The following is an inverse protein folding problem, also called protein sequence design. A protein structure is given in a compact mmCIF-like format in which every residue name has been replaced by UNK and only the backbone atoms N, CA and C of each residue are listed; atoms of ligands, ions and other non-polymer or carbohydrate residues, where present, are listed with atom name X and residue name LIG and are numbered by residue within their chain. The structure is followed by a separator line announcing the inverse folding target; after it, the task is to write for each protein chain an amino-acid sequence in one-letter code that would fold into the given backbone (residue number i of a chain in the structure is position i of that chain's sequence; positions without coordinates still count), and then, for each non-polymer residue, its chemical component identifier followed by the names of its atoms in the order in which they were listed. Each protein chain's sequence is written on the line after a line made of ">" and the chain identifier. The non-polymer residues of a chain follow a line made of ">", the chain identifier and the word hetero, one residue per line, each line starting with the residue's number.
data_IF_596974402459
#
_entry.id   IF_596974402459
#
_cell.length_a   1.000
_cell.length_b   1.000
_cell.length_c   1.000
_cell.angle_alpha   90.00
_cell.angle_beta   90.00
_cell.angle_gamma   90.00
#
_symmetry.space_group_name_H-M   'P 1'
#
loop_
_entity.id
_entity.type
_entity.pdbx_description
1 polymer ?
#
# COMPACT_ATOMS: atom_id res chain seq x y z
N UNK A 1 -16.29 -18.03 7.07
CA UNK A 1 -15.20 -17.67 7.26
C UNK A 1 -14.78 -16.42 6.46
N UNK A 2 -14.33 -14.82 6.88
CA UNK A 2 -13.62 -14.31 6.50
C UNK A 2 -12.28 -14.30 5.59
N UNK A 3 -12.65 -14.10 4.40
CA UNK A 3 -11.63 -13.72 2.91
C UNK A 3 -10.08 -12.98 4.16
N UNK A 4 -9.04 -14.15 3.84
CA UNK A 4 -7.97 -12.97 4.64
C UNK A 4 -8.25 -13.03 6.09
N UNK A 5 -8.72 -13.91 6.89
CA UNK A 5 -9.07 -13.77 8.47
C UNK A 5 -7.67 -13.99 9.37
N UNK A 6 -6.91 -14.36 9.05
CA UNK A 6 -5.17 -14.83 9.52
C UNK A 6 -4.77 -13.76 9.44
N UNK A 7 -4.95 -12.99 7.60
CA UNK A 7 -3.98 -11.78 8.06
C UNK A 7 -4.55 -10.46 8.38
N UNK A 8 -5.85 -10.32 8.93
CA UNK A 8 -6.80 -9.01 9.39
C UNK A 8 -6.03 -9.62 10.50
N UNK A 9 -6.10 -10.83 11.54
CA UNK A 9 -5.66 -11.08 13.23
C UNK A 9 -3.81 -10.80 13.29
N UNK A 10 -3.19 -10.76 11.81
CA UNK A 10 -2.20 -10.52 12.12
C UNK A 10 -1.91 -8.95 11.80
N UNK A 11 -2.38 -8.28 11.34
CA UNK A 11 -2.39 -6.66 11.97
C UNK A 11 -3.03 -6.22 12.92
N UNK A 12 -3.93 -6.61 13.52
CA UNK A 12 -3.84 -6.45 14.48
C UNK A 12 -2.94 -6.85 15.66
N UNK A 13 -2.37 -8.09 15.96
CA UNK A 13 -1.56 -8.08 16.37
C UNK A 13 0.26 -7.75 16.48
N UNK A 14 0.13 -7.14 15.26
CA UNK A 14 0.97 -6.08 14.88
C UNK A 14 0.92 -4.82 15.09
N UNK A 15 0.49 -4.38 15.49
CA UNK A 15 -0.55 -3.04 15.86
C UNK A 15 -0.88 -2.23 14.43
N UNK A 16 -0.64 -3.13 13.13
CA UNK A 16 -1.10 -1.94 12.30
C UNK A 16 -1.98 -1.70 12.11
N UNK A 17 -3.43 -2.56 12.64
CA UNK A 17 -4.48 -2.00 12.48
C UNK A 17 -4.89 -2.42 13.77
N UNK A 18 -5.96 -1.31 14.09
CA UNK A 18 -6.61 -1.43 15.55
C UNK A 18 -8.38 -1.63 15.21
N UNK A 19 -8.30 -1.78 14.07
CA UNK A 19 -9.66 -1.80 13.81
C UNK A 19 -10.35 -0.34 14.02
N UNK A 20 -12.06 0.11 13.87
CA UNK A 20 -12.11 1.41 14.17
C UNK A 20 -13.00 1.16 15.61
N UNK A 21 -13.43 2.59 16.24
CA UNK A 21 -14.25 2.21 17.35
C UNK A 21 -15.00 1.75 17.80
N UNK A 22 -15.75 1.14 17.05
CA UNK A 22 -16.64 0.22 16.97
C UNK A 22 -16.48 -1.19 17.82
N UNK A 23 -15.15 -1.32 17.33
CA UNK A 23 -14.36 -2.80 17.51
C UNK A 23 -14.42 -3.83 16.11
N UNK A 24 -14.61 -3.42 14.90
CA UNK A 24 -15.01 -3.61 14.04
C UNK A 24 -13.65 -3.41 12.90
N UNK A 25 -13.66 -4.13 11.90
CA UNK A 25 -12.13 -4.65 11.02
C UNK A 25 -13.05 -3.81 9.61
N UNK A 26 -14.65 -4.13 9.37
CA UNK A 26 -15.03 -3.84 7.95
C UNK A 26 -14.05 -4.70 6.32
N UNK A 27 -14.05 -5.37 6.45
CA UNK A 27 -12.68 -6.47 5.57
C UNK A 27 -13.22 -5.92 4.38
N UNK A 28 -14.81 -5.60 4.19
CA UNK A 28 -14.95 -5.31 2.47
C UNK A 28 -15.36 -3.96 2.35
N UNK A 29 -15.11 -3.18 3.17
CA UNK A 29 -14.88 -1.87 2.91
C UNK A 29 -13.49 -1.41 1.97
N UNK A 30 -13.53 -0.30 1.20
CA UNK A 30 -12.37 0.21 0.68
C UNK A 30 -11.59 0.87 1.36
N UNK A 31 -10.07 0.06 1.41
CA UNK A 31 -9.06 1.29 2.04
C UNK A 31 -8.93 2.87 1.49
N UNK A 32 -8.85 3.66 2.30
CA UNK A 32 -8.89 5.29 1.82
C UNK A 32 -7.45 5.28 1.70
N UNK A 33 -6.71 6.56 0.81
CA UNK A 33 -5.09 6.56 0.79
C UNK A 33 -4.61 6.73 2.47
N UNK A 34 -5.34 7.67 2.85
CA UNK A 34 -4.86 8.13 4.15
C UNK A 34 -4.88 7.14 5.13
N UNK A 35 -5.72 6.02 5.20
CA UNK A 35 -5.59 4.71 6.19
C UNK A 35 -4.83 4.02 5.44
N UNK A 36 -4.21 3.88 4.50
CA UNK A 36 -3.28 3.08 3.71
C UNK A 36 -2.19 3.56 4.49
N UNK A 37 -1.91 5.04 4.38
CA UNK A 37 -0.22 6.02 4.51
C UNK A 37 -0.50 5.26 6.02
N UNK A 38 -1.23 5.29 7.00
CA UNK A 38 -1.15 4.65 8.40
C UNK A 38 -0.43 3.09 7.94
N UNK A 39 -1.05 2.52 7.60
CA UNK A 39 -0.43 0.85 7.33
C UNK A 39 0.60 0.76 6.46
N UNK A 40 1.29 1.59 5.42
CA UNK A 40 2.71 1.82 5.37
C UNK A 40 3.85 2.05 6.48
N UNK A 41 3.26 2.86 7.42
CA UNK A 41 4.23 4.32 8.28
C UNK A 41 4.58 3.06 9.56
N UNK A 42 3.32 2.05 10.14
CA UNK A 42 3.67 1.22 10.71
C UNK A 42 4.27 0.45 10.86
N UNK A 43 4.25 -0.52 9.10
CA UNK A 43 4.93 -1.57 8.71
C UNK A 43 6.11 -1.21 8.77
N UNK A 44 6.64 0.30 8.42
CA UNK A 44 8.42 0.93 7.88
C UNK A 44 8.60 0.83 9.19
N UNK A 45 8.06 1.36 10.97
CA UNK A 45 8.55 1.29 11.67
C UNK A 45 8.48 -0.51 12.64
N UNK A 46 7.72 -0.87 12.36
CA UNK A 46 8.00 -2.53 12.82
C UNK A 46 8.95 -2.96 11.96
N UNK A 47 9.63 -2.70 10.77
CA UNK A 47 10.42 -3.18 10.19
C UNK A 47 11.56 -2.47 10.46
N UNK A 48 11.59 -1.31 10.97
CA UNK A 48 13.00 -0.31 10.91
C UNK A 48 13.35 0.41 9.96
N UNK A 49 12.60 0.29 9.13
CA UNK A 49 12.97 1.02 7.90
C UNK A 49 12.79 2.97 7.27
N UNK A 50 13.99 2.80 7.77
CA UNK A 50 14.80 4.06 7.93
C UNK A 50 14.17 5.03 8.84
N UNK A 51 13.66 6.06 8.93
CA UNK A 51 13.21 7.12 9.83
C UNK A 51 11.93 7.50 10.07
N UNK A 52 11.43 5.89 9.62
CA UNK A 52 9.91 5.52 9.60
C UNK A 52 9.14 5.99 11.24
N UNK A 53 10.02 5.85 12.68
CA UNK A 53 9.61 6.15 13.61
C UNK A 53 9.47 7.41 14.64
N UNK A 54 10.82 7.80 14.10
CA UNK A 54 11.35 9.07 14.51
C UNK A 54 10.92 10.50 13.91
N UNK A 55 10.36 10.33 12.55
CA UNK A 55 10.26 11.38 11.92
C UNK A 55 9.16 12.47 11.98
N UNK A 56 9.41 13.72 12.31
CA UNK A 56 7.94 14.57 12.19
C UNK A 56 8.20 15.42 11.17
N UNK A 57 6.78 16.09 10.58
CA UNK A 57 6.69 16.65 9.55
C UNK A 57 7.38 18.24 10.09
N UNK A 58 8.21 18.62 9.28
CA UNK A 58 8.49 20.37 9.10
C UNK A 58 7.56 21.12 8.59
N UNK A 59 8.05 22.70 8.80
CA UNK A 59 6.76 23.77 8.67
C UNK A 59 6.29 23.23 6.73
N UNK A 60 7.84 22.91 5.95
CA UNK A 60 8.07 22.68 4.73
C UNK A 60 7.46 21.52 4.16
N UNK A 61 6.86 20.17 4.95
CA UNK A 61 6.16 18.84 4.81
C UNK A 61 4.60 19.57 4.36
N UNK A 62 4.21 20.62 5.58
CA UNK A 62 2.83 21.54 5.02
C UNK A 62 2.00 21.60 4.05
N UNK A 63 3.07 21.95 3.38
CA UNK A 63 2.61 22.66 1.97
C UNK A 63 3.17 21.70 0.86
N UNK A 64 3.34 20.32 1.04
CA UNK A 64 3.80 19.33 -0.16
C UNK A 64 2.04 19.20 -1.13
N UNK A 65 1.06 19.28 0.03
CA UNK A 65 -0.28 18.87 -0.50
C UNK A 65 -1.19 19.81 -0.01
N UNK A 66 -1.77 20.92 -1.23
CA UNK A 66 -2.87 21.56 -1.04
C UNK A 66 -4.00 21.02 -0.12
N UNK A 67 -4.23 19.23 -0.40
CA UNK A 67 -5.33 18.89 0.40
C UNK A 67 -5.38 18.00 1.54
N UNK A 68 -3.94 18.55 2.45
CA UNK A 68 -3.56 17.65 3.36
C UNK A 68 -3.27 19.17 4.71
N UNK A 69 -3.76 18.87 5.89
CA UNK A 69 -3.71 19.82 6.92
C UNK A 69 -3.50 18.91 8.22
N UNK A 70 -3.11 19.09 9.12
CA UNK A 70 -3.10 19.01 10.84
C UNK A 70 -4.43 18.46 11.00
N UNK A 71 -5.92 18.55 10.68
CA UNK A 71 -6.99 18.30 11.05
C UNK A 71 -7.30 16.90 9.77
N UNK A 72 -6.32 16.75 9.11
CA UNK A 72 -6.74 15.66 8.15
C UNK A 72 -6.04 14.44 8.81
N UNK A 73 -6.97 13.26 9.01
CA UNK A 73 -6.89 12.06 9.63
C UNK A 73 -5.32 11.29 8.64
N UNK A 74 -4.64 10.87 9.79
CA UNK A 74 -3.62 10.47 9.34
C UNK A 74 -2.39 11.26 8.35
N UNK A 75 -2.66 12.20 8.79
CA UNK A 75 -1.90 13.62 7.88
C UNK A 75 -0.24 13.67 7.90
N UNK A 76 0.12 12.78 9.48
CA UNK A 76 1.73 12.71 9.96
C UNK A 76 2.07 11.60 8.93
N UNK A 77 1.52 10.64 8.51
CA UNK A 77 1.53 9.45 8.00
C UNK A 77 1.76 9.61 6.45
N UNK A 78 0.38 10.51 6.01
CA UNK A 78 0.65 10.89 4.58
C UNK A 78 1.62 11.96 4.31
N UNK A 79 2.31 12.66 5.25
CA UNK A 79 3.65 13.50 4.42
C UNK A 79 4.69 12.41 5.04
N UNK A 80 4.74 11.70 5.97
CA UNK A 80 5.78 10.81 6.00
C UNK A 80 6.35 9.93 4.43
N UNK A 81 4.80 9.39 3.89
CA UNK A 81 5.22 9.02 2.50
C UNK A 81 5.72 10.08 1.74
N UNK A 82 5.23 10.79 1.29
CA UNK A 82 5.73 11.91 0.51
C UNK A 82 7.25 11.64 0.98
N UNK A 83 7.74 11.88 1.98
CA UNK A 83 9.33 12.29 2.72
C UNK A 83 10.07 11.11 2.15
N UNK A 84 9.86 9.86 2.69
CA UNK A 84 10.34 8.35 1.81
C UNK A 84 9.59 8.41 0.70
N UNK A 85 9.59 9.22 -0.20
CA UNK A 85 9.90 9.18 -1.58
C UNK A 85 8.89 8.05 -2.35
N UNK A 86 7.53 7.65 -1.23
CA UNK A 86 6.64 6.45 -1.66
C UNK A 86 5.81 6.99 -2.32
N UNK A 87 4.87 8.16 -2.08
CA UNK A 87 3.92 8.87 -3.13
C UNK A 87 4.07 10.19 -2.94
N UNK A 88 4.20 10.60 -4.17
CA UNK A 88 4.42 11.87 -4.70
C UNK A 88 3.13 12.58 -4.61
N UNK A 89 1.77 11.78 -4.82
CA UNK A 89 0.94 12.81 -5.08
C UNK A 89 0.39 12.80 -6.35
N UNK A 90 -0.99 13.79 -6.73
CA UNK A 90 -1.08 14.05 -8.38
C UNK A 90 -1.03 15.27 -8.11
N UNK A 91 -0.14 16.04 -9.50
CA UNK A 91 -0.25 16.92 -10.06
C UNK A 91 -1.57 17.53 -10.21
N UNK A 92 -1.86 18.74 -10.15
CA UNK A 92 -3.09 19.34 -10.30
C UNK A 92 -2.81 20.12 -11.86
N UNK A 93 -3.87 20.53 -12.07
CA UNK A 93 -4.03 21.71 -13.75
C UNK A 93 -3.16 22.94 -13.04
N UNK A 94 -3.39 23.74 -11.61
CA UNK A 94 -2.98 24.60 -11.51
C UNK A 94 -1.51 24.62 -11.10
N UNK A 95 -1.14 23.30 -11.52
CA UNK A 95 0.60 23.33 -10.20
C UNK A 95 0.71 22.61 -8.77
N UNK A 96 -0.19 22.68 -8.02
CA UNK A 96 -0.49 22.21 -6.81
C UNK A 96 -0.46 20.70 -6.95
N UNK A 97 0.31 19.93 -5.86
CA UNK A 97 -0.29 18.47 -5.89
C UNK A 97 -1.10 18.27 -4.37
N UNK A 98 -1.70 17.13 -4.44
CA UNK A 98 -2.96 16.61 -3.99
C UNK A 98 -2.48 15.06 -3.15
N UNK A 99 -2.88 14.81 -2.37
CA UNK A 99 -2.94 12.97 -1.46
C UNK A 99 -4.13 12.70 -2.15
N UNK A 100 -5.03 13.40 -2.25
CA UNK A 100 -6.56 12.71 -2.06
C UNK A 100 -6.67 11.71 -1.34
N UNK A 101 -6.75 12.22 -0.03
CA UNK A 101 -6.71 10.90 1.07
C UNK A 101 -8.40 10.37 1.11
N UNK A 102 -9.08 10.81 0.87
CA UNK A 102 -10.54 10.16 1.26
C UNK A 102 -10.57 9.19 -0.15
N UNK A 103 -10.21 8.95 -1.14
CA UNK A 103 -10.15 8.29 -2.04
C UNK A 103 -9.72 6.87 -1.78
N UNK A 104 -10.78 5.85 -2.72
CA UNK A 104 -10.23 4.41 -2.65
C UNK A 104 -8.93 4.08 -3.13
N UNK A 105 -8.00 3.49 -2.56
CA UNK A 105 -6.61 3.14 -3.31
C UNK A 105 -6.73 1.75 -4.65
N UNK A 106 -6.49 2.14 -5.83
CA UNK A 106 -6.50 1.61 -6.84
C UNK A 106 -5.64 -0.01 -6.42
N UNK A 107 -5.70 -0.76 -7.40
CA UNK A 107 -4.56 -2.11 -6.65
C UNK A 107 -3.38 -2.06 -7.78
N UNK A 108 -3.32 -1.28 -8.63
CA UNK A 108 -2.20 -0.56 -9.37
C UNK A 108 -1.72 0.67 -8.49
N UNK A 109 -2.24 1.04 -8.01
CA UNK A 109 -1.24 2.44 -7.25
C UNK A 109 -0.72 1.66 -5.61
N UNK A 110 -1.54 0.94 -5.35
CA UNK A 110 -0.92 -0.21 -4.34
C UNK A 110 0.43 -0.65 -4.83
N UNK A 111 0.67 -1.67 -5.93
CA UNK A 111 1.62 -2.08 -6.25
C UNK A 111 2.78 -1.22 -5.75
N UNK A 112 2.51 0.09 -6.84
CA UNK A 112 4.18 0.80 -6.26
C UNK A 112 4.03 1.84 -5.22
N UNK A 113 3.51 1.66 -3.88
CA UNK A 113 3.37 1.95 -2.84
C UNK A 113 4.38 0.69 -2.04
N UNK A 114 3.91 -0.38 -2.66
CA UNK A 114 4.45 -1.63 -1.64
C UNK A 114 5.57 -1.91 -2.33
N UNK A 115 5.77 -1.53 -3.61
CA UNK A 115 7.47 -2.15 -4.00
C UNK A 115 8.34 -1.18 -3.85
N UNK A 116 7.74 0.47 -3.40
CA UNK A 116 8.87 0.95 -2.80
C UNK A 116 9.17 1.34 -1.40
N UNK A 117 8.17 0.18 -0.51
CA UNK A 117 8.67 0.04 0.52
C UNK A 117 9.20 -0.92 0.60
N UNK A 118 9.23 -1.98 -0.22
CA UNK A 118 9.86 -2.96 -0.44
C UNK A 118 11.68 -2.63 -0.59
N UNK A 119 11.78 -1.95 -1.38
CA UNK A 119 12.65 -1.37 -1.62
C UNK A 119 13.58 -0.85 -0.72
N UNK A 120 13.24 0.24 -0.06
CA UNK A 120 13.31 0.96 1.13
C UNK A 120 14.14 0.31 2.65
N UNK A 121 13.59 -0.80 2.39
CA UNK A 121 13.28 -2.06 3.23
C UNK A 121 14.57 -2.66 3.19
N UNK A 122 14.85 -2.80 2.06
CA UNK A 122 15.76 -3.96 1.59
C UNK A 122 15.19 -5.32 1.13
N UNK A 123 13.81 -5.54 1.12
CA UNK A 123 13.18 -6.90 1.21
C UNK A 123 13.72 -7.64 -0.31
N UNK A 124 13.57 -8.97 0.12
CA UNK A 124 14.66 -10.15 -0.89
C UNK A 124 13.49 -11.13 -1.48
N UNK A 125 13.44 -10.64 -2.91
CA UNK A 125 12.79 -11.78 -3.49
C UNK A 125 13.10 -12.84 -4.15
N UNK A 126 14.09 -13.25 -3.59
CA UNK A 126 15.40 -14.08 -4.40
C UNK A 126 14.67 -15.84 -3.59
N UNK A 127 14.65 -16.60 -4.85
CA UNK A 127 13.83 -17.84 -4.59
C UNK A 127 11.92 -18.14 -4.73
N UNK A 128 11.66 -16.64 -4.86
CA UNK A 128 10.06 -16.65 -5.31
C UNK A 128 9.91 -16.57 -6.61
N UNK A 129 9.56 -18.32 -7.27
CA UNK A 129 9.37 -18.51 -9.06
C UNK A 129 8.15 -17.29 -9.18
N UNK A 130 8.64 -16.71 -10.24
CA UNK A 130 7.68 -15.83 -10.81
C UNK A 130 6.47 -16.68 -11.48
N UNK A 131 5.28 -16.37 -10.94
CA UNK A 131 3.84 -16.87 -11.03
C UNK A 131 3.16 -16.88 -12.17
N UNK A 132 2.79 -15.70 -12.53
CA UNK A 132 2.15 -15.55 -13.71
C UNK A 132 2.34 -13.78 -14.52
N UNK A 133 1.78 -13.98 -15.62
CA UNK A 133 2.07 -12.97 -16.53
C UNK A 133 0.73 -12.68 -16.41
N UNK A 134 -0.04 -11.29 -15.98
CA UNK A 134 -0.92 -10.97 -16.06
C UNK A 134 -1.71 -10.45 -17.34
N UNK A 135 -2.84 -10.78 -17.84
CA UNK A 135 -2.88 -10.64 -19.25
C UNK A 135 -3.57 -9.13 -19.54
N UNK A 136 -3.98 -8.27 -18.47
CA UNK A 136 -4.69 -7.24 -18.58
C UNK A 136 -3.50 -6.07 -18.14
N UNK A 137 -1.94 -6.41 -18.11
CA UNK A 137 -0.93 -5.64 -17.81
C UNK A 137 0.03 -5.48 -19.00
N UNK A 138 -0.06 -4.41 -19.34
CA UNK A 138 0.85 -4.28 -20.60
C UNK A 138 1.96 -3.11 -20.23
N UNK A 139 2.57 -2.83 -21.02
CA UNK A 139 4.24 -1.82 -20.59
C UNK A 139 3.49 -0.67 -20.80
N UNK A 140 2.33 0.14 -21.05
CA UNK A 140 1.45 1.32 -21.29
C UNK A 140 0.52 1.14 -19.58
N UNK A 141 0.55 0.21 -19.17
CA UNK A 141 -0.84 0.06 -18.14
C UNK A 141 0.01 0.43 -17.15
N UNK A 142 -0.17 1.85 -15.91
CA UNK A 142 -0.18 2.44 -15.02
C UNK A 142 0.59 1.77 -13.70
N UNK A 143 2.03 1.63 -13.80
CA UNK A 143 2.78 1.15 -12.71
C UNK A 143 2.93 -0.49 -13.09
N UNK A 144 3.18 -0.93 -14.47
CA UNK A 144 3.41 -2.32 -14.56
C UNK A 144 4.72 -2.85 -14.32
N UNK A 145 5.58 -2.05 -13.87
CA UNK A 145 6.47 -2.81 -13.38
C UNK A 145 6.59 -3.67 -11.94
N UNK A 146 5.74 -2.29 -11.46
CA UNK A 146 5.60 -2.19 -9.93
C UNK A 146 4.49 -3.49 -9.70
N UNK A 147 3.30 -3.75 -10.68
CA UNK A 147 2.25 -4.74 -10.72
C UNK A 147 2.89 -6.21 -11.03
N UNK A 148 3.81 -6.31 -11.90
CA UNK A 148 4.92 -7.49 -12.19
C UNK A 148 5.76 -7.47 -11.41
N UNK A 149 6.65 -6.83 -10.48
CA UNK A 149 7.32 -7.31 -9.09
C UNK A 149 6.33 -7.66 -8.47
N UNK A 150 5.18 -7.46 -7.80
CA UNK A 150 4.22 -8.03 -6.39
C UNK A 150 3.73 -9.05 -6.84
N UNK A 151 3.47 -9.32 -8.51
CA UNK A 151 3.10 -10.85 -8.79
C UNK A 151 4.43 -11.95 -8.36
N UNK A 152 5.70 -11.69 -8.96
CA UNK A 152 6.91 -12.40 -9.01
C UNK A 152 7.42 -12.14 -7.59
N UNK A 153 6.81 -11.57 -6.24
CA UNK A 153 7.09 -11.37 -5.42
C UNK A 153 6.13 -12.67 -3.97
N UNK A 154 5.49 -12.34 -5.12
CA UNK A 154 4.25 -13.53 -4.55
C UNK A 154 2.86 -12.76 -3.48
N UNK A 155 3.07 -11.90 -3.49
CA UNK A 155 2.30 -10.45 -2.62
C UNK A 155 0.73 -10.55 -3.29
N UNK A 156 0.75 -10.36 -4.95
CA UNK A 156 -0.68 -10.22 -5.74
C UNK A 156 -0.72 -11.76 -6.63
N UNK A 157 -1.52 -13.25 -6.39
CA UNK A 157 -1.90 -13.69 -7.31
C UNK A 157 -2.68 -13.21 -8.33
N UNK A 158 -3.33 -12.03 -8.41
CA UNK A 158 -4.59 -11.81 -8.80
C UNK A 158 -5.72 -12.68 -8.81
N UNK A 159 -6.17 -12.38 -9.89
CA UNK A 159 -7.45 -13.11 -10.46
C UNK A 159 -7.75 -14.46 -11.34
N UNK A 160 -7.85 -15.67 -11.61
CA UNK A 160 -7.98 -16.56 -12.36
C UNK A 160 -9.21 -16.17 -13.14
N UNK A 161 -9.42 -16.56 -14.44
CA UNK A 161 -10.00 -16.12 -15.90
C UNK A 161 -10.72 -17.34 -15.88
N UNK A 162 -12.04 -17.55 -17.11
CA UNK A 162 -12.46 -19.08 -17.19
C UNK A 162 -11.51 -19.67 -18.64
N UNK A 163 -10.32 -19.09 -18.51
CA UNK A 163 -9.99 -19.69 -19.89
C UNK A 163 -8.51 -20.32 -18.74
N UNK A 164 -8.56 -19.72 -17.78
CA UNK A 164 -7.27 -20.29 -16.99
C UNK A 164 -5.77 -19.22 -16.82
N UNK A 165 -6.21 -18.54 -17.27
CA UNK A 165 -5.24 -17.20 -17.20
C UNK A 165 -5.24 -16.25 -16.29
N UNK A 166 -4.64 -15.79 -15.70
CA UNK A 166 -4.71 -14.33 -14.67
C UNK A 166 -4.82 -13.15 -15.58
N UNK A 167 -5.19 -12.11 -14.71
CA UNK A 167 -5.73 -10.97 -14.36
C UNK A 167 -5.44 -10.22 -13.34
N UNK A 168 -4.70 -8.55 -13.12
CA UNK A 168 -4.17 -7.90 -12.14
C UNK A 168 -5.84 -7.12 -11.54
N UNK A 169 -6.18 -6.73 -12.50
CA UNK A 169 -7.18 -5.54 -12.40
C UNK A 169 -6.94 -4.40 -11.48
N UNK A 170 -6.22 -3.91 -12.63
CA UNK A 170 -5.12 -2.74 -11.51
C UNK A 170 -5.86 -1.54 -11.33
N UNK A 171 -7.37 -1.29 -11.93
CA UNK A 171 -8.01 -0.08 -11.99
C UNK A 171 -9.18 -0.59 -10.53
N UNK A 172 -9.16 -1.67 -9.99
CA UNK A 172 -10.21 -1.84 -9.28
C UNK A 172 -9.53 -1.29 -7.99
N UNK A 173 -10.21 -0.96 -6.67
CA UNK A 173 -10.29 -0.63 -5.70
C UNK A 173 -9.72 -1.93 -4.82
N UNK A 174 -8.72 -1.50 -3.89
CA UNK A 174 -8.41 -2.58 -2.68
C UNK A 174 -9.34 -2.56 -1.61
N UNK A 175 -9.36 -3.94 -1.43
CA UNK A 175 -10.00 -4.07 -0.02
C UNK A 175 -9.45 -4.49 1.28
N UNK A 176 -10.18 -3.72 2.33
CA UNK A 176 -9.13 -3.35 3.70
C UNK A 176 -8.62 -4.96 3.91
N UNK A 177 -9.45 -5.75 3.62
CA UNK A 177 -8.70 -7.38 3.84
C UNK A 177 -7.83 -7.87 3.02
N UNK A 178 -7.97 -7.37 1.68
CA UNK A 178 -6.83 -7.29 0.35
C UNK A 178 -5.18 -7.17 0.78
N UNK A 179 -5.51 -5.67 1.22
CA UNK A 179 -4.55 -5.06 1.75
C UNK A 179 -4.25 -5.30 3.21
N UNK A 180 -4.63 -6.40 4.12
CA UNK A 180 -3.95 -6.92 4.92
C UNK A 180 -3.08 -7.81 4.14
N UNK A 181 -3.49 -8.62 3.38
CA UNK A 181 -3.19 -9.79 2.94
C UNK A 181 -1.54 -9.30 2.27
N UNK A 182 -1.38 -8.19 1.27
CA UNK A 182 -0.68 -7.59 1.11
C UNK A 182 1.00 -7.02 1.61
N UNK A 183 0.46 -7.06 3.02
CA UNK A 183 1.18 -6.23 3.69
C UNK A 183 1.65 -7.80 4.89
N UNK A 184 1.26 -8.16 5.18
CA UNK A 184 1.11 -9.76 5.53
C UNK A 184 3.01 -9.98 4.49
N UNK A 185 2.20 -10.31 3.50
CA UNK A 185 3.25 -11.33 2.27
C UNK A 185 4.65 -10.16 2.17
N UNK A 186 4.43 -8.67 1.89
CA UNK A 186 5.31 -8.45 1.97
C UNK A 186 6.59 -8.00 3.24
N UNK A 187 5.89 -8.74 4.82
CA UNK A 187 6.04 -8.17 5.96
C UNK A 187 7.13 -9.71 5.72
N UNK A 188 6.97 -10.49 5.47
CA UNK A 188 7.78 -12.09 4.96
C UNK A 188 9.05 -11.69 4.39
N UNK A 189 9.04 -10.93 3.38
CA UNK A 189 9.93 -10.93 2.36
C UNK A 189 11.07 -9.92 3.09
N UNK A 190 10.95 -9.42 4.39
CA UNK A 190 11.80 -8.66 5.05
C UNK A 190 12.96 -9.65 5.57
N UNK A 191 14.12 -9.84 5.67
CA UNK A 191 14.70 -10.57 6.44
C UNK A 191 15.46 -9.57 7.85
N UNK A 192 15.46 -10.23 8.49
CA UNK A 192 16.32 -9.93 10.15
C UNK A 192 16.62 -11.25 10.80
#
# INVERSE_FOLDING_TARGET
>A
ATPHGDDIVWLADKRISMGYSDGLFRPNEKIKRQDMAAFLRREAVLRGIGDADSWKPGEKDWVIFSDIDWRTPHAEDVLRLAHAGISTGWRENDGAYTFRGTSAVKRQDMSAFLHRLAIKGAATTSGVASKNAFTDVEDSTPHAEDIRWLGDAGISQGYRNSDGSWRFDGTASVLRQDMAAFLHRLDSLFSF
#
